data_IF_415960399512
#
_entry.id   IF_415960399512
#
_cell.length_a   1.000
_cell.length_b   1.000
_cell.length_c   1.000
_cell.angle_alpha   90.00
_cell.angle_beta   90.00
_cell.angle_gamma   90.00
#
_symmetry.space_group_name_H-M   'P 1'
#
loop_
_entity.id
_entity.type
_entity.pdbx_description
1 polymer ?
#
# COMPACT_ATOMS: atom_id res chain seq x y z
N UNK A 1 12.60 58.29 25.95
CA UNK A 1 13.73 57.61 26.80
C UNK A 1 13.43 56.32 26.60
N UNK A 2 13.92 55.08 26.12
CA UNK A 2 14.61 54.45 24.63
C UNK A 2 15.34 53.42 24.72
N UNK A 3 14.53 52.03 24.55
CA UNK A 3 15.06 50.76 23.75
C UNK A 3 14.34 50.16 24.85
N UNK A 4 14.05 48.84 24.66
CA UNK A 4 13.96 48.12 23.52
C UNK A 4 12.73 47.30 23.54
N UNK A 5 12.76 46.68 22.01
CA UNK A 5 13.00 45.95 20.89
C UNK A 5 13.39 44.64 21.24
N UNK A 6 12.71 43.38 21.72
CA UNK A 6 12.92 42.15 21.05
C UNK A 6 11.68 41.33 21.02
N UNK A 7 10.83 41.34 19.41
CA UNK A 7 9.97 40.32 19.22
C UNK A 7 10.83 38.90 18.83
N UNK A 8 11.20 38.26 19.48
CA UNK A 8 11.89 36.96 18.87
C UNK A 8 11.02 35.85 19.58
N UNK A 9 10.10 35.28 18.27
CA UNK A 9 10.85 34.02 18.02
C UNK A 9 10.58 32.91 19.07
N UNK A 10 9.84 32.56 19.51
CA UNK A 10 9.04 31.01 19.96
C UNK A 10 7.44 30.99 19.75
N UNK A 11 7.09 30.40 19.08
CA UNK A 11 5.53 29.64 18.83
C UNK A 11 5.99 28.56 17.39
N UNK A 12 7.03 28.33 17.04
CA UNK A 12 7.03 27.02 16.09
C UNK A 12 7.33 26.09 16.35
N UNK A 13 7.03 25.39 15.68
CA UNK A 13 6.97 23.46 16.27
C UNK A 13 5.91 22.84 17.24
N UNK A 14 4.54 23.55 16.59
CA UNK A 14 3.46 22.01 17.26
C UNK A 14 3.61 21.16 16.06
N UNK A 15 4.18 20.15 17.05
CA UNK A 15 4.82 18.70 16.53
C UNK A 15 3.89 18.05 15.09
N UNK A 16 3.98 18.28 14.46
CA UNK A 16 3.66 17.15 13.42
C UNK A 16 3.99 15.56 13.83
N UNK A 17 3.11 15.44 14.85
CA UNK A 17 2.97 13.69 14.93
C UNK A 17 2.75 12.98 14.56
N UNK A 18 3.50 12.77 12.69
CA UNK A 18 3.03 11.82 11.76
C UNK A 18 3.14 10.29 12.77
N UNK A 19 2.00 10.49 12.99
CA UNK A 19 1.51 8.88 13.62
C UNK A 19 2.05 8.10 12.24
N UNK A 20 3.00 7.42 12.27
CA UNK A 20 3.51 6.55 11.35
C UNK A 20 2.39 5.14 12.14
N UNK A 21 0.87 4.86 11.36
CA UNK A 21 0.04 4.27 12.10
C UNK A 21 0.69 2.21 11.41
N UNK A 22 0.92 1.64 12.41
CA UNK A 22 1.18 0.61 12.01
C UNK A 22 -0.10 0.02 11.60
N UNK A 23 0.31 -1.25 10.38
CA UNK A 23 -0.70 -1.97 9.71
C UNK A 23 -0.66 -2.91 9.69
N UNK A 24 -1.37 -3.98 10.43
CA UNK A 24 -1.37 -5.42 10.21
C UNK A 24 -1.74 -6.17 9.40
N UNK A 25 -1.29 -6.51 8.18
CA UNK A 25 -1.96 -7.36 7.22
C UNK A 25 -1.83 -8.88 7.02
N UNK A 26 -3.06 -9.77 7.84
CA UNK A 26 -2.99 -11.03 8.06
C UNK A 26 -3.40 -11.81 6.83
N UNK A 27 -2.78 -12.88 6.78
CA UNK A 27 -3.52 -13.85 5.78
C UNK A 27 -4.85 -14.93 6.55
N UNK A 28 -5.92 -14.34 5.90
CA UNK A 28 -7.43 -15.01 6.09
C UNK A 28 -7.30 -16.46 5.92
N UNK A 29 -6.78 -17.11 4.76
CA UNK A 29 -6.60 -18.31 4.44
C UNK A 29 -5.55 -18.14 3.62
N UNK A 30 -4.72 -19.12 3.33
CA UNK A 30 -3.96 -19.39 2.34
C UNK A 30 -3.16 -20.88 2.50
N UNK A 31 -2.55 -21.33 1.30
CA UNK A 31 -1.51 -22.41 1.47
C UNK A 31 -0.18 -21.74 2.01
N UNK A 32 0.39 -20.62 1.92
CA UNK A 32 1.64 -19.70 2.74
C UNK A 32 1.85 -19.43 3.52
N UNK A 33 0.70 -19.56 4.46
CA UNK A 33 1.21 -19.29 5.92
C UNK A 33 -0.17 -20.07 6.81
N UNK A 34 -0.22 -20.07 7.86
CA UNK A 34 -1.37 -20.47 8.84
C UNK A 34 -2.29 -18.87 9.02
N UNK A 35 -3.69 -19.38 8.79
CA UNK A 35 -4.68 -18.22 9.03
C UNK A 35 -4.03 -17.27 10.18
N UNK A 36 -4.73 -16.15 10.11
CA UNK A 36 -4.14 -15.32 11.12
C UNK A 36 -2.50 -14.63 10.85
N UNK A 37 -1.52 -15.70 10.07
CA UNK A 37 -0.25 -14.95 10.41
C UNK A 37 0.25 -14.00 10.18
N UNK A 38 0.90 -13.04 9.77
CA UNK A 38 0.83 -11.37 9.22
C UNK A 38 1.95 -11.95 7.94
N UNK A 39 0.66 -11.45 7.13
CA UNK A 39 1.51 -11.53 5.69
C UNK A 39 2.44 -9.82 5.27
N UNK A 40 2.07 -9.06 6.02
CA UNK A 40 2.32 -7.86 5.90
C UNK A 40 2.72 -6.49 7.22
N UNK A 41 3.79 -6.05 7.24
CA UNK A 41 3.57 -4.73 8.11
C UNK A 41 3.71 -3.43 7.17
N UNK A 42 2.46 -2.72 7.12
CA UNK A 42 2.36 -1.34 6.67
C UNK A 42 2.73 -0.33 7.93
N UNK A 43 4.10 0.58 7.63
CA UNK A 43 4.43 1.41 8.49
C UNK A 43 5.16 2.57 7.75
N UNK A 44 5.06 3.93 7.95
CA UNK A 44 5.71 5.19 7.58
C UNK A 44 6.05 5.16 5.75
N UNK A 45 4.71 4.86 5.87
CA UNK A 45 4.78 4.75 3.93
C UNK A 45 5.98 3.44 3.54
N UNK A 46 6.18 2.35 3.90
CA UNK A 46 6.54 1.20 3.24
C UNK A 46 5.95 -0.08 3.59
N UNK A 47 5.82 -0.97 2.79
CA UNK A 47 5.36 -2.38 2.78
C UNK A 47 6.25 -3.18 3.53
N UNK A 48 6.47 -3.61 4.50
CA UNK A 48 7.07 -4.97 5.28
C UNK A 48 6.99 -5.94 5.01
N UNK A 49 7.85 -7.57 4.33
CA UNK A 49 7.56 -8.66 4.61
C UNK A 49 7.42 -9.15 6.17
N UNK A 50 5.90 -9.65 6.58
CA UNK A 50 5.78 -10.10 7.95
C UNK A 50 6.01 -11.62 8.03
N UNK A 51 6.35 -11.86 9.33
CA UNK A 51 5.92 -13.74 9.96
C UNK A 51 5.41 -13.47 11.11
N UNK A 52 5.40 -14.70 11.35
CA UNK A 52 4.49 -14.77 12.89
C UNK A 52 3.12 -14.07 13.22
N UNK A 53 2.96 -14.75 14.39
CA UNK A 53 1.54 -14.08 14.68
C UNK A 53 1.21 -13.23 15.19
N UNK A 54 2.26 -12.10 15.53
CA UNK A 54 2.36 -10.62 16.07
C UNK A 54 3.10 -9.60 15.07
N UNK A 55 3.42 -10.52 13.60
CA UNK A 55 4.03 -9.51 12.77
C UNK A 55 5.19 -8.81 12.96
N UNK A 56 5.97 -9.80 13.24
CA UNK A 56 7.18 -9.41 13.10
C UNK A 56 7.70 -8.94 12.06
N UNK A 57 8.27 -7.94 11.87
CA UNK A 57 8.98 -6.87 10.89
C UNK A 57 10.04 -7.30 10.04
N UNK A 58 9.82 -7.87 8.58
CA UNK A 58 11.26 -8.45 7.74
C UNK A 58 11.80 -7.24 6.95
N UNK A 59 12.00 -7.64 6.26
CA UNK A 59 12.98 -6.70 5.14
C UNK A 59 11.66 -5.56 4.52
N UNK A 60 11.80 -4.59 4.14
CA UNK A 60 11.25 -3.62 3.36
C UNK A 60 11.11 -4.13 2.06
N UNK A 61 9.85 -4.10 1.20
CA UNK A 61 9.36 -4.48 -0.28
C UNK A 61 9.41 -3.18 -0.93
N UNK A 62 8.25 -2.43 -0.39
CA UNK A 62 8.08 -1.45 -0.76
C UNK A 62 8.33 -0.08 -0.31
N UNK A 63 8.36 0.97 -0.97
CA UNK A 63 8.42 2.28 -0.60
C UNK A 63 7.47 3.08 -1.09
N UNK A 64 6.33 3.65 -0.53
CA UNK A 64 5.43 4.74 -1.19
C UNK A 64 5.64 5.98 -0.82
N UNK A 65 6.33 7.42 -1.99
CA UNK A 65 6.49 8.04 -1.77
C UNK A 65 5.35 9.33 -3.29
N UNK A 66 4.41 9.32 -1.94
CA UNK A 66 3.64 10.16 -3.36
C UNK A 66 2.66 9.22 -4.11
N UNK A 67 2.53 9.29 -5.39
CA UNK A 67 1.95 8.86 -6.54
C UNK A 67 3.04 7.88 -6.72
N UNK A 68 4.08 7.58 -6.43
CA UNK A 68 4.92 6.39 -7.01
C UNK A 68 5.59 5.26 -5.51
N UNK A 69 5.53 4.01 -6.15
CA UNK A 69 6.39 3.08 -5.76
C UNK A 69 7.37 2.34 -5.72
N UNK A 70 8.44 2.78 -5.10
CA UNK A 70 9.40 2.15 -5.39
C UNK A 70 10.23 0.65 -4.55
N UNK A 71 10.26 -0.38 -5.23
CA UNK A 71 11.17 -1.51 -4.79
C UNK A 71 11.89 -1.10 -3.85
N UNK A 72 12.34 -1.50 -2.39
CA UNK A 72 13.48 -1.57 -1.91
C UNK A 72 14.81 -1.95 -2.83
N UNK A 73 15.93 -1.41 -2.56
CA UNK A 73 17.00 -1.58 -2.88
C UNK A 73 18.07 -2.96 -2.15
N UNK A 74 17.47 -2.73 -0.66
CA UNK A 74 18.09 -3.40 0.66
C UNK A 74 17.59 -3.89 1.41
N UNK A 75 15.98 -3.69 1.43
CA UNK A 75 15.33 -4.20 2.57
C UNK A 75 15.27 -3.16 3.63
N UNK A 76 16.17 -2.50 3.32
CA UNK A 76 16.64 -1.53 4.93
C UNK A 76 15.92 -0.24 4.06
N UNK A 77 14.89 0.48 3.67
CA UNK A 77 14.37 1.86 3.64
C UNK A 77 15.32 2.64 2.40
N UNK A 78 15.88 1.88 1.44
CA UNK A 78 16.48 2.69 0.46
C UNK A 78 15.75 2.23 -0.78
N UNK A 79 15.80 3.34 -1.62
CA UNK A 79 14.96 3.79 -2.80
C UNK A 79 15.51 2.97 -4.51
N UNK A 80 15.36 1.65 -4.47
CA UNK A 80 15.35 1.63 -5.68
C UNK A 80 15.25 1.72 -6.58
N UNK A 81 14.86 0.50 -7.50
CA UNK A 81 14.06 1.06 -9.16
C UNK A 81 12.06 0.96 -8.84
N UNK A 82 11.20 2.35 -10.13
CA UNK A 82 10.16 2.24 -9.30
C UNK A 82 9.48 0.72 -10.20
N UNK A 83 8.50 0.36 -9.41
CA UNK A 83 7.34 -0.55 -9.28
C UNK A 83 6.43 -0.30 -10.37
N UNK A 84 5.49 0.98 -9.28
CA UNK A 84 4.41 1.17 -9.98
C UNK A 84 4.35 2.71 -9.62
N UNK A 85 3.15 3.16 -10.60
CA UNK A 85 2.95 4.68 -10.22
C UNK A 85 1.04 4.45 -10.10
N UNK A 86 0.76 5.23 -8.90
CA UNK A 86 -0.36 5.58 -8.74
C UNK A 86 -1.36 6.78 -9.80
N UNK A 87 -2.65 5.92 -10.24
CA UNK A 87 -3.03 6.81 -10.94
C UNK A 87 -4.77 6.94 -10.70
N UNK A 88 -5.10 7.62 -9.65
CA UNK A 88 -6.34 8.30 -10.04
C UNK A 88 -6.93 7.09 -9.28
N UNK A 89 -7.64 6.66 -9.95
CA UNK A 89 -8.59 4.98 -8.47
C UNK A 89 -7.48 3.47 -8.50
N UNK A 90 -5.99 3.90 -9.76
CA UNK A 90 -5.42 2.28 -10.03
C UNK A 90 -4.29 2.52 -9.81
N UNK A 91 -3.28 1.21 -9.91
CA UNK A 91 -2.16 1.52 -10.12
C UNK A 91 -1.63 0.96 -11.69
N UNK A 92 -0.56 1.62 -11.99
CA UNK A 92 0.00 1.16 -13.17
C UNK A 92 1.36 0.39 -12.94
N UNK A 93 1.68 -0.37 -13.47
CA UNK A 93 3.60 -0.96 -13.46
C UNK A 93 3.85 0.31 -14.09
N UNK A 94 5.25 0.91 -13.39
CA UNK A 94 6.30 1.49 -13.47
C UNK A 94 7.75 0.70 -13.67
N UNK A 95 8.79 1.63 -14.64
CA UNK A 95 10.21 1.01 -14.77
C UNK A 95 10.99 2.11 -14.82
N UNK A 96 12.37 1.56 -14.28
CA UNK A 96 13.34 2.80 -14.52
C UNK A 96 13.11 3.14 -13.45
N UNK A 97 14.78 4.66 -12.77
CA UNK A 97 14.71 5.01 -11.65
C UNK A 97 13.80 6.56 -11.79
N UNK A 98 12.90 6.79 -13.57
CA UNK A 98 12.20 7.85 -13.75
C UNK A 98 10.91 7.32 -13.47
N UNK A 99 10.47 6.14 -13.01
CA UNK A 99 9.22 6.18 -13.39
C UNK A 99 8.10 5.61 -14.06
N UNK A 100 8.92 5.59 -15.35
CA UNK A 100 8.26 5.57 -16.77
C UNK A 100 6.92 4.50 -16.59
N UNK A 101 5.65 5.46 -17.15
CA UNK A 101 4.18 4.74 -16.55
C UNK A 101 4.39 3.64 -17.69
N UNK A 102 3.99 2.32 -17.54
CA UNK A 102 3.23 0.90 -18.18
C UNK A 102 1.73 1.00 -18.52
N UNK A 103 1.75 -0.31 -18.59
CA UNK A 103 0.29 -1.17 -18.46
C UNK A 103 0.02 -0.90 -17.15
N UNK A 104 -1.15 -0.46 -17.26
CA UNK A 104 -2.37 -0.83 -15.71
C UNK A 104 -1.99 -1.84 -15.60
N UNK A 105 -2.64 -2.72 -14.02
CA UNK A 105 -2.65 -3.53 -13.19
C UNK A 105 -3.63 -3.59 -12.25
N UNK A 106 -4.34 -2.76 -12.04
CA UNK A 106 -4.83 -2.95 -10.79
C UNK A 106 -6.21 -1.88 -11.03
N UNK A 107 -7.44 -1.39 -10.94
CA UNK A 107 -8.66 -0.50 -11.14
C UNK A 107 -9.46 -0.97 -9.59
N UNK A 108 -9.49 0.00 -8.94
CA UNK A 108 -10.51 0.27 -7.79
C UNK A 108 -11.55 1.18 -8.06
N UNK A 109 -12.66 0.53 -8.21
CA UNK A 109 -14.00 1.03 -8.24
C UNK A 109 -14.78 0.70 -7.00
N UNK A 110 -15.40 1.91 -5.98
CA UNK A 110 -15.44 1.59 -4.97
C UNK A 110 -15.07 -0.04 -3.92
N UNK A 111 -15.80 -0.69 -3.44
CA UNK A 111 -14.95 -1.72 -2.70
C UNK A 111 -14.28 -3.22 -3.83
N UNK A 112 -14.73 -2.88 -5.38
CA UNK A 112 -14.54 -3.69 -5.83
C UNK A 112 -13.18 -3.52 -7.09
N UNK A 113 -12.12 -4.45 -6.86
CA UNK A 113 -10.78 -4.04 -7.73
C UNK A 113 -10.66 -5.53 -8.34
N UNK A 114 -10.60 -4.53 -9.89
CA UNK A 114 -9.83 -5.15 -11.20
C UNK A 114 -8.69 -5.50 -11.57
N UNK A 115 -8.63 -6.61 -12.23
CA UNK A 115 -7.40 -6.77 -13.29
C UNK A 115 -7.56 -6.01 -14.07
N UNK A 116 -6.12 -4.92 -14.82
CA UNK A 116 -6.42 -3.88 -16.08
C UNK A 116 -5.31 -5.01 -16.58
N UNK A 117 -5.31 -4.49 -18.01
CA UNK A 117 -4.34 -4.29 -18.56
C UNK A 117 -4.30 -3.66 -20.06
N UNK A 118 -2.70 -2.92 -20.31
CA UNK A 118 -2.57 -1.85 -21.29
C UNK A 118 -2.76 -0.84 -20.99
N UNK A 119 -2.63 0.22 -21.58
CA UNK A 119 -2.13 1.23 -21.76
C UNK A 119 -3.27 2.47 -21.30
N UNK A 120 -4.35 2.11 -21.42
CA UNK A 120 -6.16 2.80 -21.01
C UNK A 120 -6.45 1.96 -20.34
N UNK A 121 -5.72 1.13 -19.04
CA UNK A 121 -6.19 0.90 -17.56
C UNK A 121 -7.66 -0.01 -18.25
N UNK A 122 -7.94 -0.78 -18.89
CA UNK A 122 -9.60 -1.22 -19.54
C UNK A 122 -9.56 -2.43 -18.72
N UNK A 123 -10.89 -2.35 -17.87
CA UNK A 123 -10.95 -3.19 -17.05
C UNK A 123 -11.40 -5.02 -17.25
N UNK A 124 -11.10 -5.79 -16.79
CA UNK A 124 -11.62 -7.40 -17.29
C UNK A 124 -12.09 -7.82 -16.62
N UNK A 125 -12.29 -8.73 -15.66
CA UNK A 125 -12.17 -9.42 -14.30
C UNK A 125 -11.99 -8.66 -12.89
N UNK A 126 -12.88 -8.95 -11.95
CA UNK A 126 -12.60 -8.68 -10.71
C UNK A 126 -11.61 -9.62 -10.30
N UNK A 127 -10.85 -8.69 -9.04
CA UNK A 127 -9.58 -9.67 -8.62
C UNK A 127 -10.41 -9.78 -7.39
N UNK A 128 -10.52 -8.70 -7.05
CA UNK A 128 -10.85 -8.94 -5.35
C UNK A 128 -11.85 -7.95 -5.14
N UNK A 129 -12.28 -8.46 -3.93
CA UNK A 129 -13.53 -7.35 -3.34
C UNK A 129 -13.21 -6.51 -1.74
N UNK A 130 -13.09 -5.60 -1.28
CA UNK A 130 -12.73 -5.45 0.11
C UNK A 130 -14.15 -4.64 0.26
N UNK A 131 -14.22 -5.48 1.56
CA UNK A 131 -15.32 -4.96 2.19
C UNK A 131 -14.85 -4.93 3.69
N UNK A 132 -14.79 -3.52 4.68
CA UNK A 132 -14.36 -3.13 5.88
C UNK A 132 -12.73 -3.57 6.26
N UNK A 133 -12.33 -4.23 6.18
CA UNK A 133 -11.04 -4.45 7.00
C UNK A 133 -10.60 -6.58 6.29
N UNK A 134 -11.75 -6.57 5.42
CA UNK A 134 -11.11 -8.14 4.69
C UNK A 134 -11.31 -7.94 3.19
N UNK A 135 -10.29 -8.82 2.87
CA UNK A 135 -10.04 -8.94 1.73
C UNK A 135 -10.72 -9.89 1.09
N UNK A 136 -11.47 -10.35 0.33
CA UNK A 136 -11.95 -11.21 -0.46
C UNK A 136 -11.25 -11.28 -1.69
N UNK A 137 -11.27 -12.74 -2.30
CA UNK A 137 -11.04 -13.29 -3.33
C UNK A 137 -12.36 -12.50 -4.48
N UNK A 138 -12.27 -12.28 -5.59
CA UNK A 138 -13.61 -12.10 -6.59
C UNK A 138 -13.85 -12.71 -7.53
N UNK A 139 -14.86 -12.89 -8.12
CA UNK A 139 -14.85 -14.11 -8.86
C UNK A 139 -16.07 -13.31 -10.23
N UNK A 140 -15.55 -13.51 -11.41
CA UNK A 140 -16.55 -12.83 -12.88
C UNK A 140 -16.38 -11.49 -12.42
N UNK A 141 -16.92 -10.59 -13.87
CA UNK A 141 -16.77 -9.48 -13.89
C UNK A 141 -17.90 -8.68 -12.96
N UNK A 142 -18.52 -8.77 -11.69
CA UNK A 142 -19.41 -8.35 -11.07
C UNK A 142 -18.54 -8.70 -9.77
N UNK A 143 -17.46 -8.84 -9.69
CA UNK A 143 -16.52 -8.91 -7.88
C UNK A 143 -17.72 -9.75 -6.72
N UNK A 144 -17.84 -11.10 -7.61
CA UNK A 144 -18.70 -11.89 -6.54
C UNK A 144 -18.01 -12.21 -5.84
N UNK A 145 -18.17 -12.54 -4.19
CA UNK A 145 -17.57 -12.77 -3.41
C UNK A 145 -16.87 -14.16 -3.17
N UNK A 146 -15.79 -14.47 -3.12
CA UNK A 146 -15.22 -15.55 -3.25
C UNK A 146 -14.78 -15.64 -1.25
N UNK A 147 -13.83 -16.32 -1.22
CA UNK A 147 -13.13 -16.98 -0.14
C UNK A 147 -12.11 -15.60 0.32
N UNK A 148 -12.18 -15.33 1.57
CA UNK A 148 -11.20 -14.25 2.15
C UNK A 148 -9.61 -14.75 1.97
N UNK A 149 -9.04 -13.40 1.57
CA UNK A 149 -8.07 -13.64 1.21
C UNK A 149 -7.00 -12.74 2.34
N UNK A 150 -7.47 -12.10 3.08
CA UNK A 150 -6.71 -10.78 3.67
C UNK A 150 -7.79 -10.09 4.88
N UNK A 151 -6.98 -10.08 6.21
CA UNK A 151 -7.87 -9.82 7.34
C UNK A 151 -6.50 -8.30 7.37
N UNK A 152 -7.31 -6.77 7.48
CA UNK A 152 -6.42 -5.61 8.06
C UNK A 152 -6.68 -5.23 9.22
N UNK A 153 -5.65 -5.02 9.99
CA UNK A 153 -6.29 -4.53 11.67
C UNK A 153 -4.92 -3.28 11.37
N UNK A 154 -5.71 -2.05 11.12
CA UNK A 154 -5.44 -0.74 11.14
C UNK A 154 -6.41 -0.08 9.60
N UNK A 155 -5.96 1.21 9.70
CA UNK A 155 -6.28 1.86 8.68
C UNK A 155 -5.04 1.85 7.27
N UNK A 156 -5.35 0.91 6.38
CA UNK A 156 -4.08 0.98 5.30
C UNK A 156 -4.53 1.90 4.36
N UNK A 157 -3.47 2.33 3.81
CA UNK A 157 -3.68 3.40 2.82
C UNK A 157 -4.08 2.94 1.67
N UNK A 158 -5.03 3.19 1.07
CA UNK A 158 -5.53 2.78 -0.77
C UNK A 158 -4.31 2.19 -1.56
N UNK A 159 -3.50 3.16 -1.78
CA UNK A 159 -1.93 3.03 -2.61
C UNK A 159 -1.46 1.58 -2.14
N UNK A 160 -1.38 1.49 -0.79
CA UNK A 160 -0.70 0.55 -0.06
C UNK A 160 -0.96 -0.91 0.05
N UNK A 161 -2.25 -1.09 -0.01
CA UNK A 161 -3.95 -1.94 -0.60
C UNK A 161 -2.79 -2.70 -2.27
N UNK A 162 -3.16 -1.45 -2.96
CA UNK A 162 -3.33 -1.64 -4.54
C UNK A 162 -2.07 -2.39 -4.28
N UNK A 163 -0.78 -1.91 -4.41
CA UNK A 163 0.61 -2.80 -4.03
C UNK A 163 0.55 -4.33 -3.95
N UNK A 164 0.00 -4.45 -2.54
CA UNK A 164 0.43 -5.36 -1.76
C UNK A 164 -1.06 -6.38 -3.05
N UNK A 165 -2.04 -5.96 -3.05
CA UNK A 165 -2.74 -6.47 -4.04
C UNK A 165 -2.50 -6.96 -5.58
N UNK A 166 -1.53 -6.18 -5.98
CA UNK A 166 -0.51 -6.24 -7.19
C UNK A 166 0.65 -7.19 -7.36
N UNK A 167 0.96 -7.71 -5.77
CA UNK A 167 1.85 -9.06 -6.03
C UNK A 167 1.57 -9.78 -5.15
N UNK A 168 0.05 -10.08 -5.24
CA UNK A 168 -0.48 -11.39 -4.67
C UNK A 168 -0.76 -12.24 -6.36
#
# INVERSE_FOLDING_TARGET
>A
MRYALLPTFLALASAACVNAQQVLVRWAYGPLARPGDAAFVVEGGAIHAASGPFGTRGPCLYLIEGDRVFRSADGLWSRGDCAYVLDGQGIAHASGALCTRGSCALVAEGPAVFRSEGAFCTKAEAAFLVEGNVVYLAEGAFARKGDALLVLEGAIDPAALLVILAGL
#
